data_IF_987330134875
#
_entry.id   IF_987330134875
#
_cell.length_a   1.000
_cell.length_b   1.000
_cell.length_c   1.000
_cell.angle_alpha   90.00
_cell.angle_beta   90.00
_cell.angle_gamma   90.00
#
_symmetry.space_group_name_H-M   'P 1'
#
loop_
_entity.id
_entity.type
_entity.pdbx_description
1 polymer ?
#
# COMPACT_ATOMS: atom_id res chain seq x y z
N UNK A 1 -24.29 -9.39 31.80
CA UNK A 1 -23.65 -8.88 31.46
C UNK A 1 -22.43 -8.12 32.00
N UNK A 2 -21.53 -9.06 32.71
CA UNK A 2 -20.67 -8.44 33.62
C UNK A 2 -19.49 -9.12 33.58
N UNK A 3 -19.38 -10.07 32.37
CA UNK A 3 -18.11 -11.12 31.97
C UNK A 3 -17.39 -10.30 30.73
N UNK A 4 -17.74 -9.41 30.43
CA UNK A 4 -17.17 -8.61 29.13
C UNK A 4 -15.86 -7.81 29.85
N UNK A 5 -15.86 -7.24 30.66
CA UNK A 5 -14.88 -6.40 31.15
C UNK A 5 -13.68 -6.49 32.01
N UNK A 6 -13.79 -7.59 32.70
CA UNK A 6 -12.72 -7.72 33.17
C UNK A 6 -11.75 -8.84 32.56
N UNK A 7 -11.62 -8.66 31.29
CA UNK A 7 -10.75 -9.07 29.96
C UNK A 7 -9.91 -8.17 30.36
N UNK A 8 -10.40 -7.20 29.91
CA UNK A 8 -9.56 -5.83 29.23
C UNK A 8 -8.70 -5.43 30.82
N UNK A 9 -8.39 -5.50 31.35
CA UNK A 9 -7.14 -5.58 32.55
C UNK A 9 -6.27 -6.13 32.35
N UNK A 10 -6.29 -7.40 31.74
CA UNK A 10 -4.71 -8.22 31.44
C UNK A 10 -4.91 -8.53 29.58
N UNK A 11 -5.85 -7.80 28.71
CA UNK A 11 -5.84 -8.02 27.14
C UNK A 11 -4.95 -6.93 26.71
N UNK A 12 -4.11 -7.64 25.65
CA UNK A 12 -3.22 -6.49 25.02
C UNK A 12 -4.17 -5.63 24.16
N UNK A 13 -4.48 -4.06 24.17
CA UNK A 13 -4.71 -3.17 23.37
C UNK A 13 -3.94 -3.57 22.01
N UNK A 14 -4.80 -2.98 20.75
CA UNK A 14 -4.97 -3.87 19.73
C UNK A 14 -5.70 -2.61 18.83
N UNK A 15 -5.63 -2.35 17.55
CA UNK A 15 -6.28 -0.88 17.03
C UNK A 15 -7.65 -1.73 17.07
N UNK A 16 -7.90 -3.25 16.86
CA UNK A 16 -9.43 -3.45 16.69
C UNK A 16 -10.09 -3.59 17.96
N UNK A 17 -9.55 -3.05 18.49
CA UNK A 17 -9.65 -3.15 19.90
C UNK A 17 -10.37 -1.88 20.12
N UNK A 18 -9.26 -0.89 19.85
CA UNK A 18 -9.54 0.53 19.63
C UNK A 18 -11.25 1.12 18.72
N UNK A 19 -10.82 0.55 17.74
CA UNK A 19 -11.82 0.51 16.48
C UNK A 19 -13.33 -0.10 17.14
N UNK A 20 -13.00 -0.95 17.89
CA UNK A 20 -14.43 -1.59 19.00
C UNK A 20 -14.89 -0.33 19.32
N UNK A 21 -14.12 0.20 20.38
CA UNK A 21 -14.28 0.79 21.59
C UNK A 21 -14.86 2.02 21.27
N UNK A 22 -14.28 2.78 20.01
CA UNK A 22 -14.12 4.09 19.85
C UNK A 22 -15.30 4.46 18.51
N UNK A 23 -15.93 2.71 17.89
CA UNK A 23 -16.61 2.86 16.86
C UNK A 23 -16.10 3.64 15.60
N UNK A 24 -14.90 3.79 15.42
CA UNK A 24 -14.44 3.72 14.20
C UNK A 24 -14.01 2.75 13.61
N UNK A 25 -13.71 2.56 12.18
CA UNK A 25 -13.33 1.59 11.28
C UNK A 25 -11.63 1.36 11.75
N UNK A 26 -11.56 0.08 11.27
CA UNK A 26 -9.67 -0.35 11.89
C UNK A 26 -9.08 1.01 11.00
N UNK A 27 -9.23 0.90 9.46
CA UNK A 27 -8.05 1.58 8.86
C UNK A 27 -8.23 2.81 9.65
N UNK A 28 -9.35 3.72 10.33
CA UNK A 28 -9.07 4.76 10.40
C UNK A 28 -8.14 4.64 11.65
N UNK A 29 -8.26 3.82 13.06
CA UNK A 29 -7.74 3.70 13.92
C UNK A 29 -6.06 3.82 13.47
N UNK A 30 -5.75 2.90 12.60
CA UNK A 30 -4.35 2.53 11.79
C UNK A 30 -3.94 3.61 11.57
N UNK A 31 -4.28 4.35 10.82
CA UNK A 31 -4.11 6.03 10.53
C UNK A 31 -3.87 6.63 11.69
N UNK A 32 -4.67 7.15 12.34
CA UNK A 32 -4.66 7.66 13.86
C UNK A 32 -3.28 7.87 14.16
N UNK A 33 -2.99 6.42 14.35
CA UNK A 33 -2.34 5.82 15.54
C UNK A 33 -0.67 6.42 14.69
N UNK A 34 -0.86 6.02 13.55
CA UNK A 34 0.55 6.56 12.50
C UNK A 34 0.56 7.84 12.54
N UNK A 35 -0.30 8.60 12.12
CA UNK A 35 0.09 9.97 12.35
C UNK A 35 0.08 10.91 14.05
N UNK A 36 -0.43 9.75 14.91
CA UNK A 36 -0.01 10.25 16.59
C UNK A 36 1.41 9.51 16.87
N UNK A 37 2.19 9.44 15.89
CA UNK A 37 3.53 8.62 15.98
C UNK A 37 4.09 7.36 16.46
N UNK A 38 2.61 5.95 16.50
CA UNK A 38 2.63 4.95 16.94
C UNK A 38 2.71 4.37 15.33
N UNK A 39 4.25 3.69 14.88
CA UNK A 39 4.14 3.13 13.58
C UNK A 39 4.05 2.11 13.56
N UNK A 40 4.38 1.22 14.62
CA UNK A 40 4.17 -0.26 14.15
C UNK A 40 3.14 -1.29 14.35
N UNK A 41 2.06 -0.72 14.87
CA UNK A 41 0.78 -1.06 14.56
C UNK A 41 0.68 -1.59 12.69
N UNK A 42 0.52 -2.44 12.63
CA UNK A 42 0.50 -2.67 10.55
C UNK A 42 -0.97 -3.28 10.40
N UNK A 43 -1.75 -4.09 11.13
CA UNK A 43 -2.89 -4.79 11.61
C UNK A 43 -3.58 -4.62 12.79
N UNK A 44 -4.71 -4.65 12.04
CA UNK A 44 -6.00 -4.71 13.29
C UNK A 44 -5.76 -5.50 14.69
N UNK A 45 -5.03 -6.78 14.53
CA UNK A 45 -4.90 -7.86 15.77
C UNK A 45 -3.07 -7.18 16.34
N UNK A 46 -2.61 -5.61 15.96
CA UNK A 46 -1.59 -5.43 16.46
C UNK A 46 -1.33 -4.99 17.73
N UNK A 47 -0.63 -5.38 18.61
CA UNK A 47 -0.74 -5.53 20.05
C UNK A 47 0.28 -3.95 20.30
N UNK A 48 -0.47 -3.18 20.81
CA UNK A 48 0.41 -1.63 20.96
C UNK A 48 0.91 -1.86 22.42
N UNK A 49 2.05 -1.82 22.84
CA UNK A 49 2.73 -1.70 23.98
C UNK A 49 2.37 -1.03 25.18
N UNK A 50 2.63 -1.57 26.08
CA UNK A 50 1.92 -0.83 27.43
C UNK A 50 2.32 0.80 27.33
N UNK A 51 3.53 1.12 27.11
CA UNK A 51 4.21 2.37 27.02
C UNK A 51 3.12 3.47 26.51
N UNK A 52 3.12 2.61 24.96
CA UNK A 52 2.04 3.75 23.80
C UNK A 52 0.67 3.88 24.57
N UNK A 53 0.04 3.07 25.17
CA UNK A 53 -1.55 3.07 25.08
C UNK A 53 -1.87 4.69 25.52
N UNK A 54 -1.34 5.58 26.21
CA UNK A 54 -2.07 6.75 26.45
C UNK A 54 -1.90 7.44 25.33
N UNK A 55 -0.65 7.57 24.83
CA UNK A 55 -0.41 8.11 23.18
C UNK A 55 -1.48 7.58 22.02
N UNK A 56 -1.68 6.42 22.07
CA UNK A 56 -2.70 5.65 21.01
C UNK A 56 -4.19 6.04 21.57
N UNK A 57 -4.66 6.12 22.57
CA UNK A 57 -6.15 6.69 23.17
C UNK A 57 -6.00 8.18 22.43
N UNK A 58 -5.17 9.49 23.02
CA UNK A 58 -4.58 10.30 22.50
C UNK A 58 -5.07 11.11 21.10
N UNK A 59 -3.93 9.84 20.12
CA UNK A 59 -4.29 9.91 18.83
C UNK A 59 -5.50 9.50 18.02
N UNK A 60 -6.58 8.80 18.77
CA UNK A 60 -7.78 8.54 18.27
C UNK A 60 -8.71 9.73 19.27
N UNK A 61 -8.50 10.31 19.73
CA UNK A 61 -9.08 11.39 20.28
C UNK A 61 -9.98 11.37 21.68
N UNK A 62 -9.34 10.21 22.45
CA UNK A 62 -9.87 9.18 23.20
C UNK A 62 -8.88 9.07 24.66
N UNK A 63 -9.67 9.50 25.70
CA UNK A 63 -9.41 9.53 27.17
C UNK A 63 -8.38 7.76 27.31
N UNK A 64 -7.25 7.28 27.71
CA UNK A 64 -7.26 6.47 28.19
C UNK A 64 -7.99 6.31 29.74
N UNK A 65 -8.08 4.63 29.70
CA UNK A 65 -8.60 3.62 30.79
C UNK A 65 -8.31 4.29 32.12
N UNK A 66 -6.94 4.56 32.45
CA UNK A 66 -6.28 5.45 33.91
C UNK A 66 -6.92 6.64 33.99
N UNK A 67 -7.10 7.35 32.82
CA UNK A 67 -7.53 9.01 32.97
C UNK A 67 -9.24 8.42 33.20
N UNK A 68 -9.59 7.68 32.89
CA UNK A 68 -11.46 7.50 32.70
C UNK A 68 -11.48 7.21 34.21
N UNK A 69 -10.63 6.16 35.11
CA UNK A 69 -10.67 5.93 36.15
C UNK A 69 -10.63 6.87 37.04
N UNK A 70 -10.38 7.99 36.51
CA UNK A 70 -9.98 9.87 37.54
C UNK A 70 -11.58 10.18 37.39
N UNK A 71 -11.80 10.68 38.80
CA UNK A 71 -13.59 11.38 39.13
C UNK A 71 -13.12 12.68 38.59
N UNK A 72 -11.72 13.64 38.52
CA UNK A 72 -11.58 14.80 37.82
C UNK A 72 -12.05 14.64 36.32
N UNK A 73 -11.50 13.50 35.35
CA UNK A 73 -12.01 13.62 33.77
C UNK A 73 -13.28 13.49 33.67
N UNK A 74 -14.00 12.81 34.81
CA UNK A 74 -15.40 12.81 34.21
C UNK A 74 -16.69 14.10 34.66
N UNK A 75 -15.74 14.79 35.63
CA UNK A 75 -16.01 16.26 36.44
C UNK A 75 -15.75 17.37 34.90
N UNK A 76 -14.22 16.98 34.62
CA UNK A 76 -14.08 17.69 33.26
C UNK A 76 -15.31 17.36 31.71
N UNK A 77 -15.19 16.76 31.84
CA UNK A 77 -15.92 15.90 30.46
C UNK A 77 -17.32 16.64 30.43
N UNK A 78 -17.99 16.03 31.85
CA UNK A 78 -19.79 16.54 32.03
C UNK A 78 -19.75 17.83 31.98
N UNK A 79 -18.70 18.86 32.22
CA UNK A 79 -18.60 20.20 32.95
C UNK A 79 -19.58 20.18 34.51
N UNK A 80 -19.39 19.11 35.23
CA UNK A 80 -20.48 18.92 36.57
C UNK A 80 -19.32 19.24 37.20
N UNK A 81 -19.64 20.25 38.33
CA UNK A 81 -18.81 20.01 39.58
C UNK A 81 -18.97 19.07 40.69
N UNK A 82 -18.01 18.69 41.36
CA UNK A 82 -17.78 17.19 42.11
C UNK A 82 -19.10 17.32 43.17
N UNK A 83 -19.91 18.03 43.28
CA UNK A 83 -20.79 17.71 43.65
C UNK A 83 -21.89 17.53 42.76
N UNK A 84 -22.44 18.06 42.04
CA UNK A 84 -23.39 17.66 40.89
C UNK A 84 -22.71 16.26 40.26
N UNK A 85 -21.53 15.56 39.96
CA UNK A 85 -21.26 14.67 39.56
C UNK A 85 -21.45 13.57 40.38
N UNK A 86 -21.31 13.90 41.91
CA UNK A 86 -21.68 12.79 43.22
C UNK A 86 -23.25 12.82 42.61
N UNK A 87 -23.99 13.90 42.69
CA UNK A 87 -25.40 13.77 42.49
C UNK A 87 -25.90 12.51 41.16
N UNK A 88 -25.03 12.79 40.39
CA UNK A 88 -25.27 12.13 38.80
C UNK A 88 -25.39 10.52 38.98
N UNK A 89 -23.48 10.64 40.27
CA UNK A 89 -23.03 9.42 40.18
C UNK A 89 -24.27 8.45 40.87
N UNK A 90 -25.37 8.99 41.74
CA UNK A 90 -26.14 8.04 42.88
C UNK A 90 -27.42 8.00 41.80
N UNK A 91 -27.31 8.77 41.08
CA UNK A 91 -28.58 8.51 39.94
C UNK A 91 -28.43 7.11 39.39
N UNK A 92 -27.04 6.95 38.92
CA UNK A 92 -26.84 5.70 37.94
C UNK A 92 -26.45 4.55 39.75
N UNK A 93 -26.58 4.91 40.86
CA UNK A 93 -26.29 3.67 41.62
C UNK A 93 -25.08 3.60 42.19
N UNK A 94 -24.37 4.24 42.06
CA UNK A 94 -22.72 4.18 42.29
C UNK A 94 -22.48 5.93 43.16
N UNK A 95 -21.90 5.13 44.09
CA UNK A 95 -21.29 6.06 45.91
C UNK A 95 -19.97 6.85 45.13
N UNK A 96 -19.99 7.79 45.25
CA UNK A 96 -18.37 8.45 45.30
C UNK A 96 -18.43 9.36 45.79
N UNK A 97 -17.09 8.94 47.24
CA UNK A 97 -16.36 9.79 48.56
C UNK A 97 -16.20 11.10 48.30
N UNK A 98 -16.75 12.13 49.04
CA UNK A 98 -16.19 13.83 49.09
C UNK A 98 -15.06 14.04 48.38
N UNK A 99 -14.26 12.85 48.86
CA UNK A 99 -12.47 13.01 48.53
C UNK A 99 -11.95 11.98 47.38
N UNK A 100 -12.82 11.08 46.85
CA UNK A 100 -12.94 10.38 45.89
C UNK A 100 -12.02 10.60 44.81
N UNK A 101 -10.20 10.62 44.77
CA UNK A 101 -9.90 10.81 43.02
C UNK A 101 -9.60 9.85 42.01
N UNK A 102 -10.44 8.11 42.70
CA UNK A 102 -11.01 7.68 41.50
C UNK A 102 -11.95 6.73 41.65
N UNK A 103 -12.33 6.35 40.58
CA UNK A 103 -13.89 5.58 40.77
C UNK A 103 -14.05 4.22 41.38
N UNK A 104 -15.04 3.91 41.90
CA UNK A 104 -15.16 2.68 42.56
C UNK A 104 -15.41 1.75 41.52
N UNK A 105 -14.70 0.46 42.39
CA UNK A 105 -14.56 -0.47 41.32
C UNK A 105 -16.17 -0.79 40.34
N UNK A 106 -16.17 -1.46 38.94
CA UNK A 106 -17.36 -1.43 38.57
C UNK A 106 -17.74 0.28 38.25
N UNK A 107 -18.01 1.16 38.73
CA UNK A 107 -18.80 2.15 38.23
C UNK A 107 -18.43 2.81 36.90
N UNK A 108 -17.18 2.86 36.53
CA UNK A 108 -16.84 2.90 34.80
C UNK A 108 -17.36 2.78 33.89
N UNK A 109 -18.26 1.64 33.84
CA UNK A 109 -19.17 0.62 33.14
C UNK A 109 -20.12 1.60 32.97
N UNK A 110 -20.41 2.28 34.04
CA UNK A 110 -22.00 2.56 34.07
C UNK A 110 -21.88 4.28 34.21
N UNK A 111 -20.93 5.02 34.33
CA UNK A 111 -20.63 6.35 34.01
C UNK A 111 -20.60 6.22 32.18
N UNK A 112 -19.92 5.58 31.43
CA UNK A 112 -19.49 5.46 30.12
C UNK A 112 -21.32 4.23 29.38
N UNK A 113 -22.10 4.44 30.16
CA UNK A 113 -23.18 3.54 29.39
C UNK A 113 -24.58 4.66 29.70
N UNK A 114 -24.60 5.67 30.46
CA UNK A 114 -25.09 6.73 30.85
C UNK A 114 -24.69 8.09 29.97
N UNK A 115 -23.70 8.15 29.54
CA UNK A 115 -23.09 8.95 28.57
C UNK A 115 -23.23 8.63 27.00
N UNK A 116 -22.77 7.15 27.04
CA UNK A 116 -23.57 7.00 25.68
C UNK A 116 -24.89 6.95 24.91
N UNK A 117 -25.92 6.94 26.47
CA UNK A 117 -27.31 7.07 25.96
C UNK A 117 -27.46 8.77 25.78
N UNK A 118 -26.86 9.69 26.65
CA UNK A 118 -26.81 10.99 26.45
C UNK A 118 -25.81 11.29 24.80
N UNK A 119 -24.79 10.80 24.67
CA UNK A 119 -23.93 11.19 23.58
C UNK A 119 -24.92 10.49 22.09
N UNK A 120 -25.38 9.42 22.44
CA UNK A 120 -26.77 9.04 20.74
C UNK A 120 -27.70 10.20 20.41
N UNK A 121 -28.26 10.86 21.48
CA UNK A 121 -29.01 11.80 21.83
C UNK A 121 -28.42 13.56 20.96
N UNK A 122 -27.31 13.10 21.57
CA UNK A 122 -26.17 14.77 21.48
C UNK A 122 -25.87 14.42 20.13
N UNK A 123 -25.35 13.00 19.44
CA UNK A 123 -24.58 12.73 18.31
C UNK A 123 -25.42 12.90 17.21
N UNK A 124 -27.02 12.68 17.13
CA UNK A 124 -27.93 12.51 16.28
C UNK A 124 -27.99 14.15 16.13
N UNK A 125 -28.31 15.12 16.98
CA UNK A 125 -28.19 16.30 17.05
C UNK A 125 -26.93 17.39 16.55
N UNK A 126 -25.90 16.72 16.98
CA UNK A 126 -24.65 17.17 16.53
C UNK A 126 -24.31 16.99 15.21
N UNK A 127 -24.80 15.93 14.65
CA UNK A 127 -24.69 15.45 13.55
C UNK A 127 -25.54 16.26 12.32
N UNK A 128 -27.01 17.28 13.14
CA UNK A 128 -27.44 17.95 12.57
C UNK A 128 -27.24 19.49 12.17
N UNK A 129 -26.04 19.28 13.49
CA UNK A 129 -25.37 20.72 13.39
C UNK A 129 -24.03 20.85 12.80
N UNK A 130 -23.23 19.91 12.64
CA UNK A 130 -22.39 19.09 11.91
C UNK A 130 -22.27 19.24 10.49
N UNK A 131 -23.62 18.74 10.09
CA UNK A 131 -24.07 18.88 8.30
C UNK A 131 -23.94 20.62 8.11
N UNK A 132 -24.71 21.38 9.01
CA UNK A 132 -25.03 22.58 8.86
C UNK A 132 -23.43 23.75 9.03
N UNK A 133 -22.59 23.03 9.99
CA UNK A 133 -21.14 23.98 9.95
C UNK A 133 -20.38 23.27 9.10
N UNK A 134 -20.19 22.15 8.78
CA UNK A 134 -19.65 21.61 7.37
C UNK A 134 -19.88 22.60 5.94
N UNK A 135 -20.71 23.34 6.15
CA UNK A 135 -20.45 24.60 5.23
C UNK A 135 -19.94 25.68 5.47
N UNK A 136 -19.33 26.09 6.66
CA UNK A 136 -18.62 26.77 7.32
C UNK A 136 -17.42 26.17 7.29
N UNK A 137 -16.30 25.61 6.58
CA UNK A 137 -15.13 24.93 6.83
C UNK A 137 -14.01 26.17 6.22
N UNK A 138 -13.02 26.13 6.64
CA UNK A 138 -12.30 26.82 5.95
C UNK A 138 -12.37 27.32 4.37
N UNK A 139 -11.27 28.51 3.97
CA UNK A 139 -12.16 28.55 2.57
C UNK A 139 -11.01 27.67 1.68
N UNK A 140 -12.05 26.54 1.28
CA UNK A 140 -11.97 25.46 0.33
C UNK A 140 -11.24 26.37 -1.27
N UNK A 141 -9.89 26.04 -1.49
CA UNK A 141 -9.38 26.02 -2.76
C UNK A 141 -10.43 25.70 -4.15
N UNK A 142 -10.43 26.38 -4.61
CA UNK A 142 -10.85 25.43 -6.39
C UNK A 142 -9.47 24.99 -6.67
N UNK A 143 -9.57 23.31 -7.34
CA UNK A 143 -8.81 22.92 -7.58
C UNK A 143 -8.54 23.01 -8.89
N UNK A 144 -7.48 23.62 -9.99
CA UNK A 144 -7.34 23.54 -10.96
C UNK A 144 -7.00 22.23 -11.35
N UNK A 145 -7.34 21.76 -12.69
CA UNK A 145 -6.57 20.47 -13.17
C UNK A 145 -5.13 20.68 -13.74
N UNK A 146 -4.60 20.21 -13.37
CA UNK A 146 -2.56 20.08 -14.05
C UNK A 146 -2.51 18.33 -14.60
N UNK A 147 -1.68 18.81 -15.87
CA UNK A 147 -0.98 17.80 -16.35
C UNK A 147 0.25 17.44 -15.42
N UNK A 148 -0.08 16.03 -14.50
CA UNK A 148 1.06 16.17 -13.61
C UNK A 148 1.90 15.17 -13.63
N UNK A 149 2.91 15.13 -14.42
CA UNK A 149 3.99 13.95 -14.25
C UNK A 149 4.88 14.01 -15.77
N UNK A 150 5.27 12.75 -16.09
CA UNK A 150 6.01 12.40 -17.07
C UNK A 150 5.24 12.09 -18.69
N UNK A 151 4.88 12.86 -19.81
CA UNK A 151 3.77 12.81 -20.90
C UNK A 151 5.03 11.38 -21.68
N UNK A 152 3.84 10.86 -22.24
CA UNK A 152 4.66 10.26 -23.43
C UNK A 152 3.78 9.79 -24.00
N UNK A 153 4.16 9.23 -25.46
CA UNK A 153 3.95 9.08 -26.78
C UNK A 153 3.25 7.70 -26.67
N UNK A 154 2.16 7.58 -26.90
CA UNK A 154 1.65 6.24 -26.86
C UNK A 154 1.72 5.15 -25.56
N UNK A 155 1.35 5.75 -24.65
CA UNK A 155 0.84 4.91 -23.12
C UNK A 155 0.38 3.52 -23.03
N UNK A 156 1.01 2.82 -22.83
CA UNK A 156 0.40 0.68 -22.69
C UNK A 156 -0.21 0.90 -21.71
N UNK A 157 -1.40 0.53 -22.33
CA UNK A 157 -2.67 0.51 -21.11
C UNK A 157 -3.17 -1.30 -20.68
N UNK A 158 -3.07 -1.53 -19.45
CA UNK A 158 -3.36 -2.69 -19.16
C UNK A 158 -4.94 -3.18 -19.11
N UNK A 159 -5.17 -3.78 -19.60
CA UNK A 159 -6.72 -4.66 -20.30
C UNK A 159 -7.44 -4.81 -19.13
N UNK A 160 -8.13 -5.25 -19.07
CA UNK A 160 -9.32 -5.73 -17.76
C UNK A 160 -8.57 -7.62 -17.73
N UNK A 161 -8.37 -8.51 -18.80
CA UNK A 161 -8.10 -9.67 -18.52
C UNK A 161 -6.22 -9.60 -17.89
N UNK A 162 -6.03 -8.86 -18.46
CA UNK A 162 -4.12 -8.47 -17.55
C UNK A 162 -4.19 -8.12 -16.41
N UNK A 163 -5.59 -7.26 -15.91
CA UNK A 163 -5.64 -6.61 -14.83
C UNK A 163 -6.23 -8.32 -13.07
N UNK A 164 -6.98 -8.97 -14.28
CA UNK A 164 -7.69 -10.36 -13.59
C UNK A 164 -6.81 -11.28 -13.60
N UNK A 165 -5.61 -11.39 -14.33
CA UNK A 165 -4.31 -12.40 -14.38
C UNK A 165 -3.86 -12.05 -12.55
N UNK A 166 -3.54 -10.62 -13.04
CA UNK A 166 -2.46 -10.03 -11.92
C UNK A 166 -3.09 -10.61 -10.09
N UNK A 167 -4.86 -10.21 -10.64
CA UNK A 167 -5.52 -10.94 -9.22
C UNK A 167 -5.19 -12.11 -9.14
N UNK A 168 -5.19 -12.95 -10.29
CA UNK A 168 -4.99 -14.51 -9.78
C UNK A 168 -3.98 -14.77 -9.24
N UNK A 169 -2.75 -14.10 -10.06
CA UNK A 169 -1.45 -14.50 -9.70
C UNK A 169 -0.91 -14.13 -7.88
N UNK A 170 -1.79 -12.78 -7.52
CA UNK A 170 -1.71 -12.63 -6.17
C UNK A 170 -2.23 -13.49 -5.24
N UNK A 171 -3.68 -13.83 -5.68
CA UNK A 171 -3.92 -14.80 -4.67
C UNK A 171 -3.44 -16.17 -4.77
N UNK A 172 -2.86 -16.91 -6.21
CA UNK A 172 -2.10 -18.01 -5.71
C UNK A 172 -1.13 -17.65 -5.07
N UNK A 173 -0.48 -17.18 -5.00
CA UNK A 173 1.08 -16.46 -3.98
C UNK A 173 0.83 -16.29 -2.75
N UNK A 174 -1.05 -16.35 -2.63
CA UNK A 174 -0.79 -16.22 -1.08
C UNK A 174 -2.19 -17.32 -0.50
N UNK A 175 -2.01 -18.05 -1.20
CA UNK A 175 -3.00 -19.14 -0.93
C UNK A 175 -2.54 -19.86 0.45
N UNK A 176 -1.02 -20.21 0.71
CA UNK A 176 -1.11 -20.89 1.83
C UNK A 176 -0.62 -19.94 2.71
N UNK A 177 -0.78 -19.04 2.93
CA UNK A 177 -0.66 -17.96 3.70
C UNK A 177 -1.97 -17.63 4.61
N UNK A 178 -1.85 -16.72 6.01
CA UNK A 178 -2.55 -17.04 6.96
C UNK A 178 -3.61 -15.64 6.53
N UNK A 179 -3.82 -15.17 5.25
CA UNK A 179 -4.29 -14.08 5.15
C UNK A 179 -4.68 -14.03 3.55
N UNK A 180 -5.01 -14.93 2.72
CA UNK A 180 -5.38 -15.52 1.96
C UNK A 180 -6.38 -14.91 0.94
N UNK A 181 -6.37 -14.38 -0.59
CA UNK A 181 -7.96 -14.00 -1.50
C UNK A 181 -8.85 -14.66 -1.11
N UNK A 182 -9.74 -14.64 -0.77
CA UNK A 182 -10.75 -15.33 -0.71
C UNK A 182 -11.97 -14.50 -0.13
N UNK A 183 -13.22 -14.74 -1.15
CA UNK A 183 -13.54 -16.03 -2.34
C UNK A 183 -12.70 -14.81 -3.25
N UNK A 184 -11.66 -15.28 -4.08
CA UNK A 184 -10.81 -15.04 -5.10
C UNK A 184 -11.52 -14.45 -6.48
N UNK A 185 -11.51 -13.71 -7.82
CA UNK A 185 -12.05 -13.51 -8.31
C UNK A 185 -13.16 -12.78 -8.68
N UNK A 186 -13.57 -12.27 -9.87
CA UNK A 186 -13.91 -11.13 -10.75
C UNK A 186 -15.50 -11.17 -9.96
N UNK A 187 -15.57 -10.10 -9.24
CA UNK A 187 -17.38 -9.94 -8.92
C UNK A 187 -18.14 -9.68 -9.62
N UNK A 188 -17.81 -8.18 -10.55
CA UNK A 188 -18.34 -8.19 -11.88
C UNK A 188 -17.46 -7.30 -13.08
N UNK A 189 -17.53 -7.90 -13.84
CA UNK A 189 -16.98 -7.79 -15.11
C UNK A 189 -16.83 -6.56 -15.88
N UNK A 190 -18.38 -5.69 -15.51
CA UNK A 190 -18.32 -4.20 -15.91
C UNK A 190 -17.67 -3.04 -14.81
N UNK A 191 -17.89 -3.46 -13.64
CA UNK A 191 -16.66 -2.81 -12.40
C UNK A 191 -15.25 -2.94 -13.11
N UNK A 192 -14.63 -4.21 -13.57
CA UNK A 192 -13.46 -4.29 -13.70
C UNK A 192 -12.93 -3.42 -15.13
N UNK A 193 -13.75 -3.44 -16.33
CA UNK A 193 -13.67 -2.67 -17.35
C UNK A 193 -13.93 -1.48 -17.40
N UNK A 194 -14.86 -0.81 -16.44
CA UNK A 194 -14.86 0.75 -16.15
C UNK A 194 -13.50 1.20 -15.44
N UNK A 195 -12.95 -0.07 -14.54
CA UNK A 195 -11.29 0.44 -13.99
C UNK A 195 -10.42 0.55 -15.21
N UNK A 196 -10.74 -0.69 -16.09
CA UNK A 196 -9.87 -1.01 -17.13
C UNK A 196 -9.79 0.08 -18.05
N UNK A 197 -10.93 1.05 -18.33
CA UNK A 197 -11.06 2.09 -18.96
C UNK A 197 -10.59 3.71 -18.63
N UNK A 198 -10.81 3.81 -17.27
CA UNK A 198 -10.47 5.00 -16.80
C UNK A 198 -8.93 5.64 -17.38
N UNK A 199 -8.05 4.73 -17.23
CA UNK A 199 -6.85 5.42 -17.47
C UNK A 199 -6.85 6.24 -18.92
N UNK A 200 -7.34 5.75 -20.15
CA UNK A 200 -7.71 5.90 -21.31
C UNK A 200 -8.73 6.85 -21.61
N UNK A 201 -9.09 7.26 -20.55
CA UNK A 201 -10.39 8.35 -20.88
C UNK A 201 -9.70 9.64 -21.26
N UNK A 202 -11.10 10.13 -22.27
CA UNK A 202 -10.55 11.21 -23.34
C UNK A 202 -11.85 11.49 -24.11
N UNK A 203 -11.96 12.37 -25.06
CA UNK A 203 -12.73 12.66 -25.84
C UNK A 203 -11.33 13.82 -27.34
N UNK A 204 -11.61 12.60 -27.88
CA UNK A 204 -11.09 12.92 -29.71
C UNK A 204 -9.46 12.46 -29.53
N UNK A 205 -8.50 13.22 -29.46
CA UNK A 205 -7.00 13.55 -29.07
C UNK A 205 -7.23 13.99 -27.98
N UNK A 206 -7.43 14.71 -27.40
CA UNK A 206 -7.31 14.69 -25.19
C UNK A 206 -7.68 13.66 -24.65
N UNK A 207 -6.55 13.17 -24.42
CA UNK A 207 -6.85 12.27 -22.86
C UNK A 207 -7.00 13.46 -21.71
N UNK A 208 -7.75 12.86 -20.81
CA UNK A 208 -7.64 12.99 -19.48
C UNK A 208 -6.66 13.22 -18.43
N UNK A 209 -5.86 11.88 -18.89
CA UNK A 209 -4.27 11.58 -18.02
C UNK A 209 -3.73 11.59 -18.99
N UNK A 210 -2.98 12.54 -19.53
CA UNK A 210 -1.76 12.07 -20.27
C UNK A 210 -0.74 11.96 -20.27
N UNK A 211 -0.24 11.39 -18.70
CA UNK A 211 0.90 11.58 -18.18
C UNK A 211 0.84 9.97 -17.62
N UNK A 212 1.89 9.21 -17.60
CA UNK A 212 1.89 8.00 -16.77
C UNK A 212 1.33 8.03 -15.44
N UNK A 213 1.76 9.06 -14.85
CA UNK A 213 1.59 8.87 -13.49
C UNK A 213 -0.19 9.23 -12.54
N UNK A 214 -0.63 10.17 -13.70
CA UNK A 214 -2.04 10.08 -13.75
C UNK A 214 -2.99 9.30 -14.39
N UNK A 215 -2.34 8.26 -15.42
CA UNK A 215 -2.87 7.22 -15.94
C UNK A 215 -3.31 6.14 -14.36
N UNK A 216 -1.31 5.69 -13.89
CA UNK A 216 -1.49 5.24 -13.11
C UNK A 216 -2.61 5.27 -11.67
N UNK A 217 -2.43 6.49 -11.41
CA UNK A 217 -3.65 6.99 -10.38
C UNK A 217 -4.89 6.62 -11.00
N UNK A 218 -5.08 7.11 -12.08
CA UNK A 218 -6.98 6.59 -12.39
C UNK A 218 -6.77 5.10 -12.04
N UNK A 219 -5.77 4.42 -12.60
CA UNK A 219 -5.98 2.77 -12.35
C UNK A 219 -6.38 2.38 -10.95
N UNK A 220 -5.50 2.79 -10.19
CA UNK A 220 -5.21 2.49 -8.96
C UNK A 220 -6.43 2.85 -7.93
N UNK A 221 -6.88 4.21 -8.38
CA UNK A 221 -7.83 4.85 -7.37
C UNK A 221 -9.00 3.90 -7.98
N UNK A 222 -9.61 3.32 -9.48
CA UNK A 222 -10.68 2.62 -9.90
C UNK A 222 -10.97 1.26 -9.45
N UNK A 223 -9.94 0.37 -9.88
CA UNK A 223 -9.61 -0.74 -8.99
C UNK A 223 -10.12 -0.85 -7.50
N UNK A 224 -9.05 0.60 -6.74
CA UNK A 224 -9.83 0.27 -5.20
C UNK A 224 -11.25 0.56 -4.56
N UNK A 225 -11.83 1.51 -5.60
CA UNK A 225 -13.10 2.26 -5.03
C UNK A 225 -14.10 1.26 -5.94
N UNK A 226 -14.24 1.30 -6.97
CA UNK A 226 -14.94 0.40 -7.88
C UNK A 226 -15.30 -1.16 -7.61
N UNK A 227 -14.47 -1.43 -6.59
CA UNK A 227 -14.23 -3.08 -5.88
C UNK A 227 -14.55 -4.13 -6.95
N UNK A 228 -13.76 -4.20 -8.13
CA UNK A 228 -14.24 -5.17 -9.06
C UNK A 228 -14.24 -6.65 -8.47
N UNK A 229 -13.47 -7.04 -8.05
CA UNK A 229 -12.98 -8.62 -7.19
C UNK A 229 -13.89 -8.36 -6.37
N UNK A 230 -14.44 -9.78 -5.88
CA UNK A 230 -14.64 -10.29 -4.12
C UNK A 230 -14.18 -9.58 -3.05
N UNK A 231 -12.56 -10.30 -3.16
CA UNK A 231 -11.48 -9.65 -2.39
C UNK A 231 -10.29 -9.04 -2.89
N UNK A 232 -9.30 -8.55 -2.12
CA UNK A 232 -8.21 -7.98 -2.64
C UNK A 232 -8.04 -7.29 -3.44
N UNK A 233 -8.84 -6.43 -3.82
CA UNK A 233 -9.02 -4.75 -4.33
C UNK A 233 -8.07 -4.00 -4.09
N UNK A 234 -7.80 -4.27 -2.82
CA UNK A 234 -6.44 -2.86 -2.42
C UNK A 234 -5.30 -3.41 -2.91
N UNK A 235 -4.98 -5.03 -3.00
CA UNK A 235 -3.66 -5.76 -2.97
C UNK A 235 -3.33 -5.52 -5.26
N UNK A 236 -4.90 -6.09 -5.63
CA UNK A 236 -4.52 -6.15 -7.24
C UNK A 236 -5.04 -4.53 -7.82
N UNK A 237 -5.09 -3.86 -7.03
CA UNK A 237 -5.02 -2.25 -7.71
C UNK A 237 -3.41 -1.89 -7.81
N UNK A 238 -3.04 -2.14 -6.16
CA UNK A 238 -1.20 -1.84 -5.93
C UNK A 238 -0.44 -2.31 -7.06
N UNK A 239 -0.46 -3.68 -6.89
CA UNK A 239 0.28 -4.53 -7.95
C UNK A 239 0.09 -3.83 -9.52
N UNK A 240 -1.09 -3.91 -10.31
CA UNK A 240 -1.47 -3.28 -11.58
C UNK A 240 -0.92 -1.83 -11.87
N UNK A 241 -1.29 -1.27 -10.90
CA UNK A 241 -0.38 0.03 -10.71
C UNK A 241 1.10 0.07 -10.88
N UNK A 242 1.50 -0.62 -10.16
CA UNK A 242 3.01 -0.87 -10.13
C UNK A 242 3.20 -1.80 -11.49
N UNK A 243 2.66 -2.59 -12.24
CA UNK A 243 3.12 -3.24 -13.14
C UNK A 243 2.17 -2.38 -14.48
N UNK A 244 1.19 -1.41 -14.31
CA UNK A 244 1.66 0.24 -15.54
C UNK A 244 2.13 0.76 -15.56
N UNK A 245 3.13 1.15 -14.26
CA UNK A 245 4.17 2.30 -14.47
C UNK A 245 5.69 1.34 -14.83
N UNK A 246 5.79 0.49 -14.54
CA UNK A 246 7.17 -0.32 -14.84
C UNK A 246 6.87 -0.34 -16.64
N UNK A 247 5.38 -0.85 -17.10
CA UNK A 247 5.66 -1.25 -18.64
C UNK A 247 5.85 0.08 -18.88
N UNK A 248 5.26 1.85 -18.54
CA UNK A 248 5.29 2.66 -19.31
C UNK A 248 6.72 3.52 -18.35
N UNK A 249 8.17 2.26 -18.23
CA UNK A 249 9.20 2.99 -17.89
C UNK A 249 9.28 4.51 -17.00
N UNK A 250 8.16 3.96 -15.58
CA UNK A 250 8.88 3.81 -14.30
C UNK A 250 8.99 3.26 -13.23
N UNK A 251 9.66 3.56 -11.97
CA UNK A 251 9.59 2.33 -10.98
C UNK A 251 9.36 3.58 -9.87
N UNK A 252 8.57 2.78 -9.02
CA UNK A 252 8.42 3.51 -7.58
C UNK A 252 9.70 3.49 -6.89
N UNK A 253 10.18 4.78 -5.96
CA UNK A 253 11.29 4.60 -5.43
C UNK A 253 10.97 4.66 -3.61
N UNK A 254 9.71 4.73 -3.07
CA UNK A 254 9.50 4.89 -1.58
C UNK A 254 9.49 3.72 -1.55
N UNK A 255 9.63 3.42 -0.06
CA UNK A 255 9.45 2.27 1.03
C UNK A 255 7.92 1.79 0.96
N UNK A 256 8.16 0.62 1.02
CA UNK A 256 7.17 -0.48 1.60
C UNK A 256 6.49 -0.28 2.32
N UNK A 257 6.94 0.47 3.55
CA UNK A 257 6.01 0.98 4.79
C UNK A 257 4.84 2.51 4.10
N UNK A 258 5.55 3.14 3.37
CA UNK A 258 5.27 4.38 3.08
C UNK A 258 3.90 3.88 2.00
N UNK A 259 4.51 3.19 1.10
CA UNK A 259 3.38 2.28 0.01
C UNK A 259 2.03 2.23 0.32
N UNK A 260 2.58 1.42 1.39
CA UNK A 260 1.00 0.72 2.41
C UNK A 260 0.29 1.94 3.03
N UNK A 261 0.84 2.73 4.04
CA UNK A 261 0.31 4.27 4.35
C UNK A 261 -0.66 4.49 3.48
N UNK A 262 -0.09 4.90 2.14
CA UNK A 262 -0.59 5.93 1.22
C UNK A 262 -1.64 4.93 0.46
N UNK A 263 -1.49 3.60 0.09
CA UNK A 263 -2.18 2.71 -0.34
C UNK A 263 -3.79 3.06 0.64
N UNK A 264 -3.89 2.53 1.77
CA UNK A 264 -4.66 2.85 2.81
C UNK A 264 -5.67 3.84 2.99
N UNK A 265 -4.55 5.73 2.71
CA UNK A 265 -5.14 6.55 2.59
C UNK A 265 -5.80 6.46 1.28
N UNK A 266 -5.57 6.47 0.33
CA UNK A 266 -6.11 6.07 -0.78
C UNK A 266 -7.77 5.55 -0.52
N UNK A 267 -7.65 4.24 -0.10
CA UNK A 267 -8.69 3.32 -0.01
C UNK A 267 -10.28 3.78 1.18
N UNK A 268 -9.07 4.95 2.24
CA UNK A 268 -10.07 5.21 3.34
C UNK A 268 -10.31 6.50 2.87
N UNK A 269 -10.45 6.61 1.18
CA UNK A 269 -10.42 8.65 0.80
C UNK A 269 -9.56 9.81 1.54
N UNK A 270 -8.61 9.35 2.10
CA UNK A 270 -8.05 10.54 2.91
C UNK A 270 -6.89 11.42 2.58
N UNK A 271 -6.38 11.20 1.55
CA UNK A 271 -5.92 12.03 0.84
C UNK A 271 -6.14 13.54 1.04
N UNK A 272 -6.82 14.27 1.62
CA UNK A 272 -6.92 16.12 1.93
C UNK A 272 -8.02 15.93 0.86
N UNK A 273 -8.86 15.48 0.18
CA UNK A 273 -9.86 16.12 -1.10
C UNK A 273 -10.60 16.97 -0.75
N UNK A 274 -11.17 16.78 0.84
CA UNK A 274 -12.19 18.10 1.38
C UNK A 274 -11.40 19.39 1.45
N UNK A 275 -10.25 19.84 1.53
CA UNK A 275 -9.15 21.02 1.28
C UNK A 275 -9.90 21.73 0.06
N UNK A 276 -10.35 20.96 -1.21
CA UNK A 276 -10.51 21.32 -2.48
C UNK A 276 -12.37 21.68 -2.98
N UNK A 277 -12.46 22.21 -3.93
CA UNK A 277 -14.23 22.55 -4.66
C UNK A 277 -13.49 21.49 -5.73
N UNK A 278 -14.49 21.04 -6.08
CA UNK A 278 -14.81 19.75 -7.52
C UNK A 278 -15.25 18.57 -7.08
N UNK A 279 -14.94 17.60 -8.50
CA UNK A 279 -15.10 16.52 -7.81
C UNK A 279 -14.55 16.18 -7.79
N UNK A 280 -14.55 14.99 -6.07
CA UNK A 280 -13.62 14.09 -5.22
C UNK A 280 -12.50 13.25 -5.75
N UNK A 281 -13.36 12.23 -6.99
CA UNK A 281 -12.31 11.60 -7.65
C UNK A 281 -11.29 11.84 -8.11
N UNK A 282 -12.01 13.20 -8.96
CA UNK A 282 -10.78 13.79 -9.84
C UNK A 282 -9.79 14.76 -9.20
N UNK A 283 -10.13 14.87 -7.89
CA UNK A 283 -9.30 15.64 -6.69
C UNK A 283 -8.14 14.36 -6.43
N UNK A 284 -8.39 13.78 -6.03
CA UNK A 284 -7.93 12.49 -5.20
C UNK A 284 -6.90 11.95 -6.20
N UNK A 285 -7.21 11.38 -7.37
CA UNK A 285 -6.32 11.24 -8.91
C UNK A 285 -5.37 12.12 -9.07
N UNK A 286 -5.69 13.67 -8.70
CA UNK A 286 -4.35 14.49 -8.95
C UNK A 286 -3.64 14.63 -7.52
N UNK A 287 -4.09 13.86 -6.62
CA UNK A 287 -3.13 14.30 -5.20
C UNK A 287 -2.41 12.85 -5.62
N UNK A 288 -3.20 11.91 -6.11
CA UNK A 288 -2.28 10.43 -6.05
C UNK A 288 -1.36 10.84 -7.59
N UNK A 289 -1.42 11.16 -8.42
CA UNK A 289 -0.62 11.52 -9.60
C UNK A 289 0.47 12.43 -9.29
N UNK A 290 0.59 13.59 -8.52
CA UNK A 290 1.25 14.37 -7.49
C UNK A 290 2.20 13.40 -6.67
N UNK A 291 1.58 12.16 -6.05
CA UNK A 291 2.45 11.74 -5.31
C UNK A 291 3.25 10.39 -5.96
N UNK A 292 2.89 9.65 -7.00
CA UNK A 292 3.69 9.06 -7.75
C UNK A 292 4.61 9.84 -8.54
N UNK A 293 4.66 11.03 -8.85
CA UNK A 293 5.61 11.92 -9.51
C UNK A 293 6.87 11.66 -8.40
N UNK A 294 6.44 12.52 -7.09
CA UNK A 294 7.07 12.65 -6.21
C UNK A 294 8.50 11.37 -5.41
N UNK A 295 7.62 10.53 -6.04
CA UNK A 295 8.08 8.72 -5.36
C UNK A 295 8.48 8.04 -6.43
N UNK A 296 8.63 8.43 -7.86
CA UNK A 296 9.14 7.56 -9.20
C UNK A 296 10.41 8.35 -9.70
N UNK A 297 10.82 7.29 -10.62
CA UNK A 297 11.98 7.52 -10.94
C UNK A 297 11.56 6.94 -12.67
N UNK A 298 12.78 7.57 -13.93
CA UNK A 298 12.40 6.69 -15.19
C UNK A 298 13.16 5.57 -15.08
N UNK A 299 13.23 4.42 -15.66
CA UNK A 299 13.77 3.16 -15.86
C UNK A 299 14.89 3.42 -16.94
N UNK A 300 16.09 3.77 -16.15
CA UNK A 300 17.46 4.09 -17.43
C UNK A 300 17.40 2.63 -18.22
N UNK A 301 17.02 2.97 -19.82
CA UNK A 301 17.48 1.72 -20.38
C UNK A 301 19.12 2.27 -21.25
N UNK A 302 19.80 1.64 -21.48
CA UNK A 302 21.42 1.38 -22.01
C UNK A 302 22.20 0.52 -21.43
N UNK A 303 22.82 0.20 -22.64
CA UNK A 303 24.06 -0.82 -22.30
C UNK A 303 25.26 0.28 -21.94
N UNK A 304 26.30 -0.36 -20.86
CA UNK A 304 27.23 0.87 -20.16
C UNK A 304 28.18 0.18 -20.41
N UNK A 305 29.51 0.51 -20.74
CA UNK A 305 30.97 0.02 -20.81
C UNK A 305 31.18 0.03 -19.18
N UNK A 306 31.55 -1.46 -19.03
CA UNK A 306 31.71 -2.06 -17.83
C UNK A 306 33.12 -2.32 -17.99
N UNK A 307 33.84 -2.73 -17.10
CA UNK A 307 35.23 -3.77 -16.83
C UNK A 307 34.78 -4.85 -16.90
N UNK A 308 35.28 -5.45 -17.30
CA UNK A 308 35.44 -7.45 -17.17
C UNK A 308 35.16 -7.76 -15.78
N UNK A 309 35.98 -7.34 -14.91
CA UNK A 309 35.71 -8.03 -13.35
C UNK A 309 34.26 -7.50 -13.44
N UNK A 310 33.42 -6.39 -13.40
CA UNK A 310 32.51 -6.09 -12.93
C UNK A 310 31.59 -6.61 -13.88
N UNK A 311 31.61 -7.20 -15.07
CA UNK A 311 31.01 -7.92 -16.33
C UNK A 311 30.76 -9.33 -15.63
N UNK A 312 31.85 -10.07 -15.04
CA UNK A 312 32.51 -11.11 -14.63
C UNK A 312 31.15 -11.84 -13.20
N UNK A 313 31.04 -10.39 -12.42
CA UNK A 313 30.73 -10.42 -10.86
C UNK A 313 28.99 -10.36 -11.43
N UNK A 314 28.39 -9.66 -12.63
CA UNK A 314 26.75 -9.63 -12.60
C UNK A 314 26.86 -10.68 -13.64
N UNK A 315 27.62 -11.33 -14.23
CA UNK A 315 26.92 -12.59 -14.68
C UNK A 315 26.98 -14.12 -14.04
N UNK A 316 27.79 -13.94 -13.00
CA UNK A 316 27.59 -15.10 -12.14
C UNK A 316 26.63 -14.65 -10.72
N UNK A 317 26.04 -13.36 -10.58
CA UNK A 317 24.90 -13.11 -10.42
C UNK A 317 23.86 -13.43 -10.87
N UNK A 318 23.95 -13.65 -12.22
CA UNK A 318 22.70 -14.30 -13.07
C UNK A 318 23.01 -16.13 -13.53
N UNK A 319 23.52 -16.72 -12.56
CA UNK A 319 23.92 -17.93 -12.69
C UNK A 319 24.79 -18.30 -14.11
N UNK A 320 25.07 -17.64 -14.43
CA UNK A 320 26.33 -17.28 -15.94
C UNK A 320 27.32 -18.23 -14.98
N UNK A 321 28.52 -19.15 -15.93
CA UNK A 321 29.43 -19.81 -15.60
C UNK A 321 30.55 -18.65 -16.61
N UNK A 322 31.68 -18.49 -15.76
CA UNK A 322 32.45 -18.03 -16.71
C UNK A 322 33.78 -18.30 -16.46
N UNK A 323 34.90 -18.85 -17.70
CA UNK A 323 35.77 -19.83 -17.70
C UNK A 323 36.72 -19.09 -18.73
N UNK A 324 37.80 -18.36 -18.40
CA UNK A 324 38.60 -17.98 -18.91
C UNK A 324 40.04 -18.82 -19.34
N UNK A 325 40.23 -18.36 -21.00
CA UNK A 325 40.96 -19.78 -21.63
C UNK A 325 42.32 -18.72 -21.69
N UNK A 326 43.06 -18.03 -21.03
CA UNK A 326 44.39 -16.94 -21.60
C UNK A 326 44.54 -15.85 -20.61
N UNK A 327 45.93 -15.87 -20.36
CA UNK A 327 45.81 -14.34 -20.12
C UNK A 327 46.10 -13.36 -20.89
N UNK A 328 47.03 -13.25 -22.02
CA UNK A 328 46.31 -11.74 -22.77
C UNK A 328 46.50 -12.30 -24.43
N UNK A 329 45.00 -11.49 -24.88
CA UNK A 329 44.07 -12.14 -26.01
C UNK A 329 43.73 -13.10 -26.20
N UNK A 330 43.17 -13.96 -25.17
CA UNK A 330 42.23 -15.05 -24.61
C UNK A 330 40.85 -14.66 -25.06
N UNK A 331 39.66 -15.68 -24.53
CA UNK A 331 38.85 -15.59 -24.79
C UNK A 331 37.97 -15.56 -22.78
N UNK A 332 37.11 -15.19 -22.60
CA UNK A 332 36.36 -15.20 -21.57
C UNK A 332 34.74 -16.54 -22.28
N UNK A 333 35.07 -18.21 -21.75
CA UNK A 333 33.60 -18.71 -22.55
C UNK A 333 32.30 -18.43 -21.34
N UNK A 334 31.75 -17.91 -21.67
CA UNK A 334 29.99 -17.62 -20.46
C UNK A 334 29.27 -18.51 -21.06
N UNK A 335 28.66 -19.25 -19.97
CA UNK A 335 27.42 -20.41 -20.25
C UNK A 335 26.44 -19.72 -19.32
N UNK A 336 25.47 -20.19 -19.64
CA UNK A 336 23.99 -20.76 -19.17
C UNK A 336 22.88 -21.58 -19.50
N UNK A 337 22.35 -21.70 -18.39
CA UNK A 337 21.14 -22.97 -18.57
C UNK A 337 20.04 -22.33 -18.49
N UNK A 338 19.24 -22.07 -19.71
CA UNK A 338 17.87 -21.70 -19.80
C UNK A 338 16.74 -22.36 -20.57
N UNK A 339 15.58 -22.36 -19.65
CA UNK A 339 14.43 -23.08 -20.20
C UNK A 339 13.64 -22.49 -21.18
N UNK A 340 13.34 -23.65 -22.51
CA UNK A 340 13.15 -22.87 -23.79
C UNK A 340 11.89 -23.47 -23.64
N UNK A 341 10.64 -23.28 -23.38
CA UNK A 341 9.16 -23.60 -23.41
C UNK A 341 8.26 -23.82 -25.28
N UNK A 342 8.26 -25.10 -25.10
CA UNK A 342 7.92 -25.27 -27.05
C UNK A 342 6.00 -25.26 -27.19
N UNK A 343 5.46 -24.37 -27.67
CA UNK A 343 4.38 -25.38 -27.59
C UNK A 343 4.02 -26.80 -28.56
N UNK A 344 3.17 -27.50 -27.37
CA UNK A 344 3.01 -28.74 -28.78
C UNK A 344 1.51 -28.95 -28.61
N UNK A 345 0.76 -30.06 -29.11
CA UNK A 345 -0.75 -30.39 -29.98
C UNK A 345 -1.24 -30.81 -28.01
N UNK A 346 -0.76 -30.99 -26.92
CA UNK A 346 -0.94 -31.56 -25.72
C UNK A 346 -0.33 -30.66 -24.78
N UNK A 347 -0.10 -29.25 -25.22
CA UNK A 347 0.13 -28.11 -23.85
C UNK A 347 1.45 -27.82 -24.26
N UNK A 348 2.33 -27.16 -23.20
CA UNK A 348 3.46 -26.56 -23.59
C UNK A 348 4.69 -27.40 -22.59
N UNK A 349 5.74 -27.90 -23.42
CA UNK A 349 7.21 -28.52 -23.15
C UNK A 349 8.12 -27.94 -22.96
N UNK A 350 8.57 -27.71 -21.85
CA UNK A 350 9.68 -26.91 -21.34
C UNK A 350 11.09 -28.09 -21.44
N UNK A 351 12.17 -27.32 -22.16
CA UNK A 351 13.12 -27.77 -22.31
C UNK A 351 14.15 -27.38 -21.84
N UNK A 352 15.67 -27.63 -20.65
CA UNK A 352 16.47 -27.27 -20.59
C UNK A 352 17.46 -27.22 -21.73
N UNK A 353 18.13 -25.92 -21.77
CA UNK A 353 18.94 -25.58 -23.33
C UNK A 353 20.16 -24.93 -22.48
N UNK A 354 21.76 -25.55 -23.17
CA UNK A 354 22.87 -24.75 -22.58
C UNK A 354 23.02 -23.95 -23.61
N UNK A 355 22.99 -22.41 -23.44
CA UNK A 355 23.24 -21.33 -23.83
C UNK A 355 25.35 -21.02 -23.75
N UNK A 356 26.05 -20.32 -24.57
CA UNK A 356 27.38 -20.35 -24.58
C UNK A 356 27.85 -18.97 -25.58
N UNK A 357 28.22 -18.44 -25.01
CA UNK A 357 29.06 -17.23 -25.79
C UNK A 357 30.56 -16.66 -25.58
N UNK A 358 31.45 -16.27 -26.20
CA UNK A 358 32.55 -16.09 -26.20
C UNK A 358 33.00 -14.81 -26.15
N UNK A 359 33.44 -13.82 -25.38
CA UNK A 359 33.54 -12.05 -25.21
C UNK A 359 35.25 -12.42 -25.31
N UNK A 360 35.84 -11.43 -25.79
CA UNK A 360 37.08 -11.72 -26.02
C UNK A 360 37.88 -10.65 -24.27
N UNK A 361 39.05 -11.20 -24.15
CA UNK A 361 39.42 -11.46 -22.58
C UNK A 361 40.77 -10.74 -22.78
N UNK A 362 40.99 -9.01 -22.17
CA UNK A 362 42.05 -8.22 -22.22
C UNK A 362 42.07 -7.91 -20.95
N UNK A 363 41.71 -9.10 -20.14
CA UNK A 363 42.42 -8.87 -18.34
C UNK A 363 41.24 -8.31 -17.51
N UNK A 364 41.06 -8.08 -16.19
CA UNK A 364 39.78 -7.98 -15.71
C UNK A 364 39.66 -6.15 -15.59
N UNK A 365 40.34 -5.77 -15.77
CA UNK A 365 40.18 -3.81 -15.43
C UNK A 365 40.33 -3.36 -17.21
N UNK A 366 39.90 -4.22 -17.78
CA UNK A 366 39.99 -3.79 -19.05
C UNK A 366 38.09 -3.65 -19.61
N UNK A 367 38.12 -2.81 -20.04
CA UNK A 367 36.58 -2.16 -20.99
C UNK A 367 36.09 -3.24 -21.39
N UNK A 368 34.97 -3.33 -21.39
CA UNK A 368 34.21 -4.49 -22.51
C UNK A 368 33.00 -3.17 -23.40
N UNK A 369 33.07 -3.47 -24.85
CA UNK A 369 32.48 -2.60 -25.58
C UNK A 369 30.79 -2.57 -24.96
N UNK A 370 30.19 -1.47 -25.20
CA UNK A 370 28.78 -1.82 -25.30
C UNK A 370 27.62 -2.85 -26.24
N UNK A 371 28.64 -2.89 -27.57
CA UNK A 371 28.28 -3.92 -28.74
C UNK A 371 28.19 -5.26 -28.48
N UNK A 372 29.40 -6.03 -27.36
CA UNK A 372 29.74 -6.93 -27.26
C UNK A 372 28.92 -7.60 -25.75
N UNK A 373 28.87 -6.17 -25.52
CA UNK A 373 27.63 -6.46 -23.69
C UNK A 373 25.72 -6.93 -24.36
N UNK A 374 26.03 -6.30 -25.61
CA UNK A 374 24.39 -6.33 -26.10
C UNK A 374 24.37 -8.10 -27.02
N UNK A 375 25.18 -8.01 -27.71
CA UNK A 375 25.34 -9.25 -28.16
C UNK A 375 25.12 -10.38 -27.57
N UNK A 376 26.12 -10.87 -26.19
CA UNK A 376 26.26 -11.44 -24.88
C UNK A 376 24.95 -11.41 -24.32
N UNK A 377 24.32 -10.08 -24.04
CA UNK A 377 23.23 -10.50 -23.69
C UNK A 377 21.97 -10.85 -24.33
N UNK A 378 21.92 -10.71 -25.42
CA UNK A 378 21.12 -11.81 -26.48
C UNK A 378 20.93 -13.42 -26.34
N UNK A 379 22.64 -13.79 -26.52
CA UNK A 379 22.66 -15.07 -26.56
C UNK A 379 22.49 -15.83 -25.42
N UNK A 380 22.30 -15.20 -24.81
CA UNK A 380 22.87 -16.13 -23.05
C UNK A 380 21.12 -15.65 -22.49
N UNK A 381 20.54 -14.68 -23.13
CA UNK A 381 18.67 -14.50 -23.24
C UNK A 381 18.85 -14.12 -21.66
N UNK A 382 19.66 -12.38 -21.73
CA UNK A 382 19.79 -12.07 -20.70
C UNK A 382 19.57 -10.46 -21.16
N UNK A 383 18.53 -10.36 -22.08
CA UNK A 383 17.86 -8.80 -22.70
C UNK A 383 17.00 -8.86 -22.14
N UNK A 384 16.04 -7.62 -22.36
CA UNK A 384 14.82 -6.79 -22.33
C UNK A 384 13.85 -8.36 -23.09
N UNK A 385 13.86 -8.47 -24.05
CA UNK A 385 12.80 -10.12 -24.65
C UNK A 385 12.93 -11.01 -24.08
N UNK A 386 13.72 -11.45 -22.90
CA UNK A 386 13.88 -12.43 -21.98
C UNK A 386 13.49 -12.40 -20.14
N UNK A 387 13.16 -11.08 -20.44
CA UNK A 387 12.77 -10.39 -18.88
C UNK A 387 14.17 -9.92 -17.94
N UNK A 388 15.25 -9.75 -18.63
CA UNK A 388 16.22 -9.67 -17.95
C UNK A 388 16.72 -7.99 -18.34
N UNK A 389 16.65 -6.96 -17.85
CA UNK A 389 16.66 -5.99 -18.84
C UNK A 389 18.10 -5.05 -18.34
N UNK A 390 18.72 -3.92 -18.65
CA UNK A 390 19.45 -3.52 -18.59
C UNK A 390 19.82 -2.90 -17.15
N UNK A 391 18.57 -2.70 -16.54
CA UNK A 391 18.47 -1.97 -14.89
C UNK A 391 18.81 -3.66 -13.85
N UNK A 392 18.00 -4.83 -14.22
CA UNK A 392 18.20 -5.95 -13.84
C UNK A 392 19.65 -6.22 -13.61
N UNK A 393 20.47 -6.53 -15.32
CA UNK A 393 21.63 -6.81 -15.93
C UNK A 393 22.90 -6.21 -14.57
N UNK A 394 22.66 -4.55 -14.88
CA UNK A 394 23.41 -3.42 -13.83
C UNK A 394 22.97 -3.25 -12.58
N UNK A 395 22.49 -3.96 -12.28
CA UNK A 395 21.86 -3.90 -10.93
C UNK A 395 20.90 -2.48 -10.04
N UNK A 396 19.84 -2.88 -11.40
CA UNK A 396 19.09 -1.57 -10.95
C UNK A 396 17.50 -1.80 -11.27
N UNK A 397 16.93 -3.11 -10.73
CA UNK A 397 15.48 -3.52 -10.66
C UNK A 397 14.40 -3.00 -12.40
N UNK A 398 14.41 -4.23 -12.90
CA UNK A 398 12.90 -4.74 -13.28
C UNK A 398 13.00 -6.18 -12.75
N UNK A 399 11.31 -6.51 -12.34
CA UNK A 399 11.12 -7.54 -12.14
C UNK A 399 9.74 -8.08 -13.08
N UNK A 400 9.95 -9.43 -13.38
CA UNK A 400 8.51 -10.11 -13.69
C UNK A 400 7.77 -9.99 -12.56
N UNK A 401 6.24 -9.46 -12.80
CA UNK A 401 5.25 -9.70 -11.77
C UNK A 401 5.26 -10.24 -10.89
N UNK A 402 5.64 -12.24 -10.80
CA UNK A 402 5.90 -12.68 -10.00
C UNK A 402 7.20 -12.20 -8.69
N UNK A 403 8.38 -11.63 -9.31
CA UNK A 403 9.15 -11.05 -8.28
C UNK A 403 8.88 -9.31 -8.02
N UNK A 404 7.93 -8.75 -8.71
CA UNK A 404 7.10 -7.36 -8.05
C UNK A 404 6.19 -8.19 -6.40
N UNK A 405 5.70 -9.28 -6.88
CA UNK A 405 5.00 -10.40 -5.67
C UNK A 405 5.69 -10.64 -4.63
N UNK A 406 6.99 -10.77 -4.98
CA UNK A 406 7.99 -11.70 -3.88
C UNK A 406 8.23 -10.53 -3.10
N UNK A 407 9.30 -8.91 -4.13
CA UNK A 407 9.36 -7.80 -2.91
C UNK A 407 8.59 -7.61 -2.68
N UNK A 408 7.61 -6.94 -2.99
CA UNK A 408 6.09 -6.36 -2.04
C UNK A 408 5.45 -7.46 -1.12
N UNK A 409 5.85 -8.28 -0.95
CA UNK A 409 4.96 -9.18 -0.61
C UNK A 409 4.39 -9.18 1.22
N UNK A 410 5.70 -8.17 2.28
CA UNK A 410 5.36 -7.80 3.05
C UNK A 410 4.56 -6.81 3.12
N UNK A 411 4.29 -5.71 2.09
CA UNK A 411 2.71 -4.86 1.81
C UNK A 411 2.00 -5.63 1.45
N UNK A 412 1.83 -6.69 0.94
CA UNK A 412 0.66 -6.94 0.61
C UNK A 412 0.14 -8.01 1.39
N UNK A 413 0.93 -8.61 2.55
CA UNK A 413 0.08 -9.05 3.38
C UNK A 413 -0.44 -8.17 4.41
N UNK A 414 0.31 -6.64 4.96
CA UNK A 414 -0.23 -6.04 5.25
C UNK A 414 -1.57 -5.65 4.74
N UNK A 415 -1.87 -5.16 3.70
CA UNK A 415 -3.19 -5.17 2.79
C UNK A 415 -4.07 -5.95 3.12
N UNK A 416 -3.61 -7.59 3.39
CA UNK A 416 -4.92 -8.27 3.49
C UNK A 416 -5.72 -7.98 4.90
N UNK A 417 -4.85 -7.72 5.82
CA UNK A 417 -5.40 -7.43 7.16
C UNK A 417 -5.95 -6.24 7.99
N UNK A 418 -6.82 -5.70 7.01
CA UNK A 418 -7.16 -4.43 6.19
C UNK A 418 -8.05 -3.95 5.28
#
# INVERSE_FOLDING_TARGET
>A
MCMVWMALAKKSLTPASLARELNLEIDDVLLLLWDGGIEYPTSADSVIRPGDHSLAFAACGAASVKSRLLVEYWSTTLGMSREELRSWAKSLGVTIGPNARRLPKGALARFERATRKSEARQQQRADLVLAAAASAGEPKSSMSWREIGHMREGLRYLGADEIEQIHFQIAQDFKDTPDPIAPAGVRSQELLASAAGRPSAGLGSFRKYPTVEMAAAALAHSVIHNHPFYNGNKRTALVSMMAFMDENGLVLTSSQDELFKWTIRVAGHKLGASKFIGDRSDIEVQLMAQWLLQHSRGIEGGERVVTFAELRRRLIALECTVQITGNRGGRAVVERTVTINRPSLVGTRSKQARRRYNVPYGGEGRQVARSRIKELRRELQLSDEFGVDSATFYGTDKLPVDAFIAEYRKTLRRLARV
#
